data_IF_497707598447
#
_entry.id   IF_497707598447
#
_cell.length_a   1.000
_cell.length_b   1.000
_cell.length_c   1.000
_cell.angle_alpha   90.00
_cell.angle_beta   90.00
_cell.angle_gamma   90.00
#
_symmetry.space_group_name_H-M   'P 1'
#
loop_
_entity.id
_entity.type
_entity.pdbx_description
1 polymer ?
#
# COMPACT_ATOMS: atom_id res chain seq x y z
N UNK A 1 24.65 -33.97 -36.24
CA UNK A 1 23.60 -33.22 -36.39
C UNK A 1 22.79 -33.44 -35.01
N UNK A 2 23.38 -32.72 -33.92
CA UNK A 2 22.24 -33.36 -32.74
C UNK A 2 21.32 -32.42 -32.59
N UNK A 3 20.02 -32.81 -32.99
CA UNK A 3 18.70 -31.80 -32.21
C UNK A 3 18.19 -31.77 -30.89
N UNK A 4 19.04 -30.73 -29.95
CA UNK A 4 18.61 -30.62 -28.82
C UNK A 4 16.78 -30.18 -28.87
N UNK A 5 15.86 -31.04 -28.59
CA UNK A 5 15.06 -30.35 -28.18
C UNK A 5 14.42 -29.90 -26.90
N UNK A 6 14.82 -28.67 -26.80
CA UNK A 6 14.67 -27.80 -25.21
C UNK A 6 13.01 -27.70 -25.36
N UNK A 7 12.53 -28.59 -24.09
CA UNK A 7 11.26 -28.39 -24.16
C UNK A 7 10.83 -27.56 -22.35
N UNK A 8 10.88 -26.10 -23.13
CA UNK A 8 10.77 -25.30 -22.39
C UNK A 8 9.51 -25.56 -21.70
N UNK A 9 9.32 -26.53 -20.45
CA UNK A 9 8.49 -25.91 -19.74
C UNK A 9 7.55 -24.85 -19.17
N UNK A 10 6.83 -24.12 -19.53
CA UNK A 10 6.13 -22.75 -18.91
C UNK A 10 5.18 -23.67 -17.90
N UNK A 11 6.33 -22.87 -16.83
CA UNK A 11 5.37 -22.99 -15.45
C UNK A 11 4.18 -21.45 -15.39
N UNK A 12 2.86 -21.76 -15.74
CA UNK A 12 2.27 -21.18 -16.16
C UNK A 12 1.50 -20.81 -14.33
N UNK A 13 2.53 -20.15 -13.78
CA UNK A 13 1.85 -19.18 -12.27
C UNK A 13 0.78 -18.76 -13.00
N UNK A 14 -0.13 -19.53 -12.63
CA UNK A 14 -1.48 -18.81 -12.34
C UNK A 14 -0.95 -17.68 -11.25
N UNK A 15 -0.95 -16.25 -11.92
CA UNK A 15 -0.61 -15.47 -11.30
C UNK A 15 -1.88 -14.84 -10.69
N UNK A 16 -2.30 -15.38 -9.72
CA UNK A 16 -3.37 -14.39 -9.22
C UNK A 16 -3.21 -12.32 -9.18
N UNK A 17 -4.04 -12.19 -10.20
CA UNK A 17 -4.37 -10.94 -10.12
C UNK A 17 -4.46 -10.10 -9.26
N UNK A 18 -3.25 -9.48 -8.93
CA UNK A 18 -3.94 -8.74 -7.61
C UNK A 18 -4.41 -8.01 -7.62
N UNK A 19 -5.64 -7.88 -5.99
CA UNK A 19 -7.05 -7.10 -6.01
C UNK A 19 -6.46 -5.24 -6.35
N UNK A 20 -7.47 -5.07 -7.53
CA UNK A 20 -7.53 -3.54 -7.77
C UNK A 20 -8.66 -2.97 -7.45
N UNK A 21 -8.54 -1.51 -6.59
CA UNK A 21 -9.33 -0.26 -6.82
C UNK A 21 -9.39 0.77 -7.41
N UNK A 22 -9.92 1.57 -8.31
CA UNK A 22 -10.15 2.98 -8.60
C UNK A 22 -10.85 3.51 -7.93
N UNK A 23 -9.60 4.69 -7.79
CA UNK A 23 -10.33 5.58 -6.97
C UNK A 23 -10.05 7.03 -7.64
N UNK A 24 -11.49 7.74 -8.12
CA UNK A 24 -11.78 8.80 -8.22
C UNK A 24 -11.82 10.28 -7.39
N UNK A 25 -10.56 10.88 -7.55
CA UNK A 25 -10.42 12.08 -6.77
C UNK A 25 -10.20 13.40 -7.72
N UNK A 26 -10.99 14.01 -7.15
CA UNK A 26 -11.39 15.69 -7.68
C UNK A 26 -10.48 16.40 -7.17
N UNK A 27 -9.09 16.61 -8.54
CA UNK A 27 -8.16 17.53 -8.37
C UNK A 27 -8.70 18.58 -8.05
N UNK A 28 -9.43 19.57 -8.56
CA UNK A 28 -9.67 21.21 -7.48
C UNK A 28 -9.93 20.98 -6.33
N UNK A 29 -10.09 19.99 -5.87
CA UNK A 29 -10.89 19.65 -4.04
C UNK A 29 -9.04 19.28 -3.19
N UNK A 30 -8.17 19.21 -3.83
CA UNK A 30 -6.74 18.45 -3.00
C UNK A 30 -6.38 19.92 -2.78
N UNK A 31 -6.76 21.19 -3.61
CA UNK A 31 -6.12 22.75 -2.71
C UNK A 31 -6.75 23.05 -2.06
N UNK A 32 -7.51 22.39 -1.00
CA UNK A 32 -8.16 22.83 0.50
C UNK A 32 -7.89 21.41 1.36
N UNK A 33 -7.88 21.94 2.49
CA UNK A 33 -7.36 21.00 3.65
C UNK A 33 -8.79 20.12 4.02
N UNK A 34 -10.15 20.23 3.45
CA UNK A 34 -11.00 19.07 3.76
C UNK A 34 -11.12 18.55 2.40
N UNK A 35 -10.40 18.93 1.46
CA UNK A 35 -10.86 18.12 0.69
C UNK A 35 -9.45 17.05 0.17
N UNK A 36 -8.05 17.51 0.74
CA UNK A 36 -7.22 16.76 0.77
C UNK A 36 -7.55 15.83 1.78
N UNK A 37 -8.12 15.77 3.34
CA UNK A 37 -8.79 14.91 3.98
C UNK A 37 -9.34 13.73 3.47
N UNK A 38 -10.61 14.34 2.79
CA UNK A 38 -11.74 13.49 2.22
C UNK A 38 -10.62 12.73 1.04
N UNK A 39 -10.05 12.74 0.21
CA UNK A 39 -9.38 12.17 -0.33
C UNK A 39 -8.46 11.03 0.36
N UNK A 40 -7.70 11.52 1.17
CA UNK A 40 -6.96 10.73 2.21
C UNK A 40 -7.68 9.39 2.93
N UNK A 41 -9.11 10.05 3.13
CA UNK A 41 -9.84 8.75 3.90
C UNK A 41 -10.58 7.71 2.32
N UNK A 42 -10.51 8.36 1.65
CA UNK A 42 -10.90 7.41 0.21
C UNK A 42 -9.94 6.34 -0.02
N UNK A 43 -8.83 7.03 -0.27
CA UNK A 43 -7.51 6.44 -0.32
C UNK A 43 -7.13 5.25 0.70
N UNK A 44 -7.09 5.49 1.95
CA UNK A 44 -7.33 4.88 2.99
C UNK A 44 -8.21 3.48 3.34
N UNK A 45 -9.43 3.98 2.53
CA UNK A 45 -10.51 2.94 2.52
C UNK A 45 -10.72 1.56 1.58
N UNK A 46 -9.52 2.12 0.34
CA UNK A 46 -9.53 1.34 -0.66
C UNK A 46 -8.67 0.25 -0.30
N UNK A 47 -7.26 1.27 -0.28
CA UNK A 47 -6.77 0.50 0.13
C UNK A 47 -6.66 -0.62 0.93
N UNK A 48 -7.72 -0.53 2.26
CA UNK A 48 -8.16 -1.78 3.13
C UNK A 48 -8.53 -2.42 2.43
N UNK A 49 -9.74 -2.32 1.71
CA UNK A 49 -10.95 -2.91 1.33
C UNK A 49 -10.15 -3.79 -0.01
N UNK A 50 -9.05 -3.24 -0.71
CA UNK A 50 -7.87 -4.57 -1.65
C UNK A 50 -7.32 -5.38 -0.54
N UNK A 51 -6.74 -4.84 0.21
CA UNK A 51 -5.94 -5.72 0.76
C UNK A 51 -6.75 -6.99 1.55
N UNK A 52 -7.98 -6.56 1.95
CA UNK A 52 -9.10 -7.78 2.79
C UNK A 52 -9.44 -8.41 1.83
N UNK A 53 -9.61 -8.17 0.34
CA UNK A 53 -9.78 -9.21 -0.89
C UNK A 53 -8.71 -10.00 -1.05
N UNK A 54 -7.43 -9.74 -1.09
CA UNK A 54 -6.15 -10.32 -1.16
C UNK A 54 -5.75 -11.25 0.08
N UNK A 55 -6.17 -10.98 1.33
CA UNK A 55 -5.73 -11.65 2.55
C UNK A 55 -6.77 -12.21 3.00
N UNK A 56 -7.76 -12.71 2.80
CA UNK A 56 -9.38 -12.96 3.13
C UNK A 56 -9.12 -14.70 4.11
N UNK A 57 -8.05 -15.54 3.73
CA UNK A 57 -7.87 -16.62 3.80
C UNK A 57 -6.49 -17.35 4.30
N UNK A 58 -5.99 -16.33 4.83
CA UNK A 58 -4.98 -16.29 5.50
C UNK A 58 -4.59 -16.61 7.06
N UNK A 59 -3.65 -17.59 7.19
CA UNK A 59 -3.20 -17.69 8.78
C UNK A 59 -2.30 -16.26 9.37
N UNK A 60 -3.03 -15.07 10.31
CA UNK A 60 -1.96 -14.12 10.36
C UNK A 60 -2.82 -12.87 9.28
N UNK A 61 -4.14 -12.93 8.53
CA UNK A 61 -5.12 -12.32 7.77
C UNK A 61 -4.81 -10.73 8.12
N UNK A 62 -5.31 -10.27 9.39
CA UNK A 62 -5.24 -9.41 10.12
C UNK A 62 -3.83 -8.79 9.89
N UNK A 63 -2.73 -9.28 10.20
CA UNK A 63 -1.66 -8.53 10.39
C UNK A 63 -1.06 -8.06 8.66
N UNK A 64 -1.10 -9.17 8.27
CA UNK A 64 -0.90 -9.20 6.76
C UNK A 64 -1.76 -7.79 5.95
N UNK A 65 -3.05 -7.24 6.62
CA UNK A 65 -4.01 -6.43 6.23
C UNK A 65 -3.23 -5.13 6.58
N UNK A 66 -2.97 -5.60 7.37
CA UNK A 66 -2.27 -4.09 8.32
C UNK A 66 -1.20 -3.75 7.83
N UNK A 67 -0.36 -4.61 7.54
CA UNK A 67 1.48 -4.32 6.75
C UNK A 67 0.80 -3.71 5.62
N UNK A 68 0.13 -4.36 4.21
CA UNK A 68 -0.61 -4.12 3.16
C UNK A 68 -1.41 -2.85 2.71
N UNK A 69 -2.04 -2.51 3.72
CA UNK A 69 -2.89 -1.38 4.10
C UNK A 69 -2.05 -0.12 4.22
N UNK A 70 -1.19 -0.22 4.99
CA UNK A 70 -0.14 0.66 5.22
C UNK A 70 1.11 0.44 3.61
N UNK A 71 1.30 -0.30 3.28
CA UNK A 71 2.24 -0.16 2.10
C UNK A 71 1.22 0.40 0.70
N UNK A 72 0.12 -0.08 0.29
CA UNK A 72 -0.82 0.39 -0.46
C UNK A 72 -1.13 1.54 -0.45
N UNK A 73 -1.69 2.12 0.87
CA UNK A 73 -1.51 3.51 1.20
C UNK A 73 -0.32 4.67 1.06
N UNK A 74 0.87 4.26 1.46
CA UNK A 74 1.87 4.75 1.51
C UNK A 74 2.23 5.32 -0.24
N UNK A 75 2.29 4.15 -1.15
CA UNK A 75 1.83 4.14 -2.45
C UNK A 75 1.24 4.93 -3.23
N UNK A 76 -0.07 4.65 -2.87
CA UNK A 76 -1.25 5.79 -3.56
C UNK A 76 -0.80 6.78 -3.02
N UNK A 77 -0.71 7.41 -2.28
CA UNK A 77 -0.43 8.48 -1.65
C UNK A 77 0.53 9.38 -2.22
N UNK A 78 2.24 8.76 -2.38
CA UNK A 78 3.11 9.02 -3.54
C UNK A 78 2.66 8.99 -5.05
N UNK A 79 1.71 8.41 -5.48
CA UNK A 79 1.18 8.18 -6.63
C UNK A 79 0.38 9.57 -6.83
N UNK A 80 -0.49 10.05 -6.15
CA UNK A 80 -1.37 11.37 -6.10
C UNK A 80 -0.73 12.25 -6.16
N UNK A 81 0.28 12.31 -5.74
CA UNK A 81 1.72 13.63 -5.76
C UNK A 81 1.04 14.93 -5.64
N UNK A 82 -0.09 15.18 -4.39
CA UNK A 82 -0.46 15.88 -3.53
C UNK A 82 -0.18 16.63 -2.19
N UNK A 83 0.75 18.15 -2.40
CA UNK A 83 1.39 18.14 -0.81
C UNK A 83 0.46 17.50 0.34
N UNK A 84 -0.83 18.65 0.11
CA UNK A 84 -1.59 18.59 1.66
C UNK A 84 -2.11 17.34 1.56
N UNK A 85 -2.20 15.78 1.11
CA UNK A 85 -2.12 14.88 1.11
C UNK A 85 -1.51 13.90 1.81
N UNK A 86 -0.33 14.06 1.06
CA UNK A 86 1.43 13.72 1.84
C UNK A 86 1.49 14.26 3.17
N UNK A 87 1.21 15.53 4.09
CA UNK A 87 1.67 16.35 4.96
C UNK A 87 0.42 15.45 5.95
N UNK A 88 -0.94 15.06 5.48
CA UNK A 88 -1.57 14.46 6.23
C UNK A 88 -1.54 12.86 6.81
N UNK A 89 -0.80 12.65 5.75
CA UNK A 89 -0.53 11.19 5.84
C UNK A 89 0.92 11.12 6.94
N UNK A 90 1.81 11.86 6.61
CA UNK A 90 2.91 11.82 7.66
C UNK A 90 2.61 12.16 8.57
N UNK A 91 1.79 12.74 8.80
CA UNK A 91 1.05 13.95 10.25
C UNK A 91 0.46 12.29 11.38
N UNK A 92 -0.41 11.17 10.41
CA UNK A 92 -1.04 10.07 11.03
C UNK A 92 0.25 9.03 10.58
N UNK A 93 1.04 8.55 10.36
CA UNK A 93 2.16 7.54 10.26
C UNK A 93 3.17 8.07 11.22
N UNK A 94 3.54 9.32 11.30
CA UNK A 94 4.81 9.52 12.95
C UNK A 94 4.03 9.95 13.51
N UNK A 95 2.45 9.64 14.10
CA UNK A 95 1.77 9.58 15.51
C UNK A 95 2.16 7.86 15.54
N UNK A 96 2.30 7.02 14.90
CA UNK A 96 1.72 5.47 14.81
C UNK A 96 3.11 4.65 14.72
N UNK A 97 4.65 5.65 14.65
CA UNK A 97 5.68 4.91 15.05
C UNK A 97 5.96 4.62 16.18
N UNK A 98 6.01 3.21 17.17
CA UNK A 98 6.29 3.44 18.69
C UNK A 98 7.91 4.01 18.36
N UNK A 99 8.29 4.69 19.19
CA UNK A 99 9.40 5.87 19.72
C UNK A 99 10.45 4.45 20.11
N UNK A 100 11.25 3.66 19.08
CA UNK A 100 11.92 2.93 19.05
C UNK A 100 12.93 3.73 20.32
N UNK A 101 13.03 2.72 21.30
CA UNK A 101 13.80 4.24 22.71
C UNK A 101 15.23 3.57 21.80
N UNK A 102 16.06 4.52 21.94
CA UNK A 102 17.26 5.29 20.92
C UNK A 102 18.78 3.98 22.00
N UNK A 103 17.95 2.79 22.12
CA UNK A 103 18.86 1.75 22.85
C UNK A 103 19.74 1.02 21.70
N UNK A 104 19.55 1.53 21.02
CA UNK A 104 20.79 1.15 19.74
C UNK A 104 22.28 1.61 19.86
N UNK A 105 22.05 3.34 19.62
CA UNK A 105 22.82 4.36 19.22
C UNK A 105 24.32 4.24 20.28
N UNK A 106 23.99 3.92 21.22
CA UNK A 106 25.49 3.61 22.80
C UNK A 106 25.74 2.22 22.73
N UNK A 107 26.12 1.33 22.01
CA UNK A 107 27.12 0.02 21.65
C UNK A 107 28.26 0.46 20.87
N UNK A 108 29.12 1.72 21.24
CA UNK A 108 30.39 1.58 21.39
C UNK A 108 31.32 1.10 22.57
#
# INVERSE_FOLDING_TARGET
>A
MLSSLILAAALQFAADTPSARTVEIDRAMLNTRAGAAAAYDQLAAASRAVCLEDNVNGVMAEHRVRVCTADTLDRAVADLAAPEVAELHAARTESRQPAIPRLLAERD
#
